data_IF_456481840376
#
_entry.id   IF_456481840376
#
_cell.length_a   1.000
_cell.length_b   1.000
_cell.length_c   1.000
_cell.angle_alpha   90.00
_cell.angle_beta   90.00
_cell.angle_gamma   90.00
#
_symmetry.space_group_name_H-M   'P 1'
#
loop_
_entity.id
_entity.type
_entity.pdbx_description
1 polymer ?
#
# COMPACT_ATOMS: atom_id res chain seq x y z
N UNK A 1 -15.91 0.01 22.68
CA UNK A 1 -14.34 -0.03 22.28
C UNK A 1 -14.26 0.92 21.10
N UNK A 2 -14.36 2.25 21.11
CA UNK A 2 -14.37 3.22 20.32
C UNK A 2 -13.50 2.77 19.04
N UNK A 3 -13.81 2.78 17.48
CA UNK A 3 -12.99 2.23 15.97
C UNK A 3 -11.74 3.17 16.12
N UNK A 4 -11.56 4.07 17.13
CA UNK A 4 -10.21 4.97 17.06
C UNK A 4 -9.19 4.34 17.82
N UNK A 5 -9.54 4.27 19.34
CA UNK A 5 -8.83 3.05 20.01
C UNK A 5 -8.58 1.80 19.39
N UNK A 6 -9.06 1.01 18.40
CA UNK A 6 -8.95 -0.14 17.88
C UNK A 6 -7.61 0.48 16.71
N UNK A 7 -7.94 1.30 15.73
CA UNK A 7 -7.25 1.98 14.74
C UNK A 7 -6.08 2.14 15.49
N UNK A 8 -5.75 2.86 16.87
CA UNK A 8 -4.40 3.19 17.53
C UNK A 8 -4.24 1.89 17.79
N UNK A 9 -4.86 0.83 17.84
CA UNK A 9 -4.26 -0.15 18.78
C UNK A 9 -3.39 -0.83 17.79
N UNK A 10 -4.11 -1.05 16.65
CA UNK A 10 -3.52 -1.40 15.18
C UNK A 10 -2.03 -0.89 14.43
N UNK A 11 -2.24 0.18 14.93
CA UNK A 11 -1.11 1.05 13.84
C UNK A 11 -0.18 1.17 15.49
N UNK A 12 -0.22 1.08 16.90
CA UNK A 12 1.06 1.23 17.63
C UNK A 12 1.32 -0.63 17.68
N UNK A 13 0.47 -1.73 17.67
CA UNK A 13 1.17 -2.76 17.23
C UNK A 13 1.78 -3.28 16.10
N UNK A 14 1.77 -2.48 15.20
CA UNK A 14 3.00 -2.77 14.37
C UNK A 14 4.18 -2.42 14.33
N UNK A 15 4.56 -1.34 15.20
CA UNK A 15 5.89 -0.73 15.17
C UNK A 15 6.31 -1.50 16.18
N UNK A 16 7.81 -1.74 15.37
CA UNK A 16 9.13 -2.76 16.29
C UNK A 16 8.96 -2.46 17.53
N UNK A 17 9.15 -1.66 17.90
CA UNK A 17 9.35 -1.43 19.52
C UNK A 17 7.95 -1.82 20.24
N UNK A 18 7.06 -2.06 20.21
CA UNK A 18 5.76 -2.39 21.01
C UNK A 18 5.70 -4.46 20.80
N UNK A 19 6.36 -4.98 19.71
CA UNK A 19 6.57 -6.42 19.52
C UNK A 19 7.54 -6.56 20.13
N UNK A 20 8.92 -6.06 20.34
CA UNK A 20 9.98 -6.08 20.56
C UNK A 20 10.07 -6.17 22.65
N UNK A 21 9.26 -5.36 23.03
CA UNK A 21 8.72 -5.05 24.39
C UNK A 21 7.62 -6.32 24.85
N UNK A 22 7.15 -6.88 24.21
CA UNK A 22 5.92 -7.84 24.00
C UNK A 22 7.09 -9.10 23.96
N UNK A 23 8.17 -9.72 23.66
CA UNK A 23 9.09 -10.44 23.91
C UNK A 23 9.76 -10.49 25.25
N UNK A 24 9.96 -9.40 25.61
CA UNK A 24 11.09 -9.02 26.64
C UNK A 24 9.81 -9.45 27.73
N UNK A 25 8.81 -9.19 27.48
CA UNK A 25 8.03 -9.00 28.73
C UNK A 25 7.46 -10.55 28.66
N UNK A 26 7.43 -10.95 27.73
CA UNK A 26 7.00 -12.80 27.85
C UNK A 26 8.72 -13.54 28.72
N UNK A 27 9.47 -12.76 28.55
CA UNK A 27 10.60 -13.43 29.70
C UNK A 27 10.34 -13.14 30.94
N UNK A 28 9.79 -12.13 31.23
CA UNK A 28 9.67 -11.59 32.84
C UNK A 28 8.63 -12.29 33.07
N UNK A 29 7.25 -12.44 31.93
CA UNK A 29 6.11 -13.37 32.87
C UNK A 29 6.83 -14.79 32.74
N UNK A 30 7.42 -15.39 32.01
CA UNK A 30 7.78 -16.64 32.18
C UNK A 30 8.77 -16.72 33.67
N UNK A 31 10.08 -15.64 33.98
CA UNK A 31 10.02 -15.66 35.41
C UNK A 31 8.98 -15.62 36.56
N UNK A 32 8.16 -14.97 36.06
CA UNK A 32 7.14 -14.92 37.34
C UNK A 32 6.18 -16.11 37.49
N UNK A 33 5.87 -16.39 36.09
CA UNK A 33 4.67 -17.77 36.38
C UNK A 33 6.10 -18.75 36.70
N UNK A 34 7.53 -19.19 36.71
CA UNK A 34 8.24 -19.60 37.55
C UNK A 34 7.92 -19.56 38.79
N UNK A 35 7.88 -18.60 39.22
CA UNK A 35 7.70 -18.40 40.90
C UNK A 35 6.57 -18.87 41.22
N UNK A 36 5.51 -18.60 40.41
CA UNK A 36 4.08 -18.85 41.36
C UNK A 36 3.80 -20.24 40.84
N UNK A 37 4.54 -21.33 40.03
CA UNK A 37 4.15 -22.50 40.16
C UNK A 37 4.71 -23.64 40.07
N UNK A 38 5.64 -22.96 41.47
CA UNK A 38 6.25 -23.66 42.31
C UNK A 38 5.96 -24.81 42.94
N UNK A 39 4.43 -24.52 43.29
CA UNK A 39 4.02 -25.43 44.20
C UNK A 39 3.23 -26.98 43.06
N UNK A 40 3.62 -26.55 42.05
CA UNK A 40 3.11 -27.53 40.44
C UNK A 40 3.93 -28.52 40.09
N UNK A 41 5.41 -28.40 40.28
CA UNK A 41 5.97 -29.04 39.52
C UNK A 41 6.70 -30.12 40.73
N UNK A 42 6.71 -31.27 40.05
CA UNK A 42 7.50 -32.53 40.42
C UNK A 42 8.79 -31.86 41.20
N UNK A 43 9.59 -31.97 41.91
CA UNK A 43 10.92 -31.80 42.10
C UNK A 43 12.34 -32.30 41.89
N UNK A 44 11.63 -33.59 41.34
CA UNK A 44 12.47 -34.12 40.56
C UNK A 44 12.95 -34.11 38.99
N UNK A 45 11.79 -33.70 38.43
CA UNK A 45 12.37 -33.84 37.20
C UNK A 45 13.12 -32.16 37.15
N UNK A 46 12.91 -31.22 37.56
CA UNK A 46 13.76 -29.46 37.81
C UNK A 46 15.02 -29.88 37.91
N UNK A 47 15.42 -30.92 38.50
CA UNK A 47 16.77 -31.05 39.15
C UNK A 47 17.97 -31.66 38.25
N UNK A 48 17.30 -32.28 37.07
CA UNK A 48 18.08 -33.15 36.10
C UNK A 48 18.31 -32.01 35.15
N UNK A 49 17.41 -31.10 34.93
CA UNK A 49 17.96 -29.70 34.25
C UNK A 49 19.09 -28.64 34.11
N UNK A 50 19.81 -29.08 34.05
CA UNK A 50 21.22 -28.34 34.64
C UNK A 50 21.49 -26.84 34.06
N UNK A 51 21.01 -25.73 35.23
CA UNK A 51 21.54 -24.23 35.07
C UNK A 51 22.09 -24.05 33.84
N UNK A 52 23.67 -24.29 34.34
CA UNK A 52 24.24 -24.60 33.18
C UNK A 52 24.11 -24.48 31.75
N UNK A 53 23.17 -25.61 31.31
CA UNK A 53 23.02 -26.17 30.06
C UNK A 53 21.78 -24.93 29.83
N UNK A 54 20.88 -24.58 30.36
CA UNK A 54 20.23 -23.22 29.98
C UNK A 54 20.54 -22.07 29.92
N UNK A 55 21.84 -21.71 31.04
CA UNK A 55 22.54 -20.64 30.80
C UNK A 55 23.12 -20.35 29.47
N UNK A 56 24.02 -21.43 29.29
CA UNK A 56 24.88 -21.46 28.48
C UNK A 56 23.69 -21.45 26.83
N UNK A 57 22.78 -21.66 26.59
CA UNK A 57 21.86 -21.79 25.45
C UNK A 57 21.64 -20.37 25.72
N UNK A 58 20.79 -19.79 26.66
CA UNK A 58 20.35 -18.13 26.71
C UNK A 58 21.92 -17.29 26.21
N UNK A 59 22.66 -17.51 26.74
CA UNK A 59 24.26 -17.00 26.21
C UNK A 59 24.43 -17.01 25.10
N UNK A 60 24.52 -18.33 24.37
CA UNK A 60 24.47 -18.49 22.75
C UNK A 60 23.43 -17.60 21.97
N UNK A 61 22.15 -17.78 22.73
CA UNK A 61 21.46 -17.01 22.19
C UNK A 61 21.22 -15.33 22.44
N UNK A 62 21.84 -15.07 23.11
CA UNK A 62 22.10 -13.17 23.42
C UNK A 62 23.37 -13.18 22.57
N UNK A 63 24.06 -13.68 22.34
CA UNK A 63 25.60 -13.23 21.28
C UNK A 63 24.89 -13.06 19.78
N UNK A 64 24.59 -14.58 19.51
CA UNK A 64 23.75 -14.83 18.21
C UNK A 64 23.14 -13.75 17.48
N UNK A 65 21.88 -13.61 18.55
CA UNK A 65 20.30 -13.11 18.35
C UNK A 65 20.94 -11.09 17.97
N UNK A 66 22.34 -10.63 18.60
CA UNK A 66 22.42 -9.31 17.96
C UNK A 66 23.27 -9.46 17.04
N UNK A 67 24.21 -9.93 16.59
CA UNK A 67 24.90 -10.55 15.22
C UNK A 67 23.29 -10.67 14.09
N UNK A 68 22.65 -11.83 13.92
CA UNK A 68 21.39 -12.04 13.46
C UNK A 68 20.58 -10.50 12.94
N UNK A 69 20.56 -9.58 14.36
CA UNK A 69 19.69 -8.37 14.18
C UNK A 69 20.52 -7.41 13.33
N UNK A 70 21.57 -7.38 13.17
CA UNK A 70 22.51 -6.51 12.68
C UNK A 70 22.62 -6.49 11.21
N UNK A 71 23.08 -8.04 10.82
CA UNK A 71 22.85 -8.26 9.65
C UNK A 71 21.28 -8.13 8.96
N UNK A 72 20.33 -8.52 9.40
CA UNK A 72 18.97 -8.25 8.94
C UNK A 72 18.34 -6.82 8.55
N UNK A 73 19.04 -5.88 9.59
CA UNK A 73 18.92 -4.71 9.88
C UNK A 73 19.36 -4.59 8.36
N UNK A 74 20.99 -4.65 7.75
CA UNK A 74 21.87 -3.90 6.95
C UNK A 74 21.40 -4.70 5.87
N UNK A 75 20.63 -6.06 5.97
CA UNK A 75 20.28 -6.57 4.65
C UNK A 75 18.83 -5.58 4.35
N UNK A 76 17.77 -5.17 5.51
CA UNK A 76 16.89 -4.28 4.63
C UNK A 76 17.29 -3.22 4.47
N UNK A 77 18.13 -2.57 4.74
CA UNK A 77 18.47 -1.29 4.37
C UNK A 77 19.24 -1.34 3.07
N UNK A 78 20.24 -2.44 2.31
CA UNK A 78 20.63 -2.55 1.54
C UNK A 78 18.84 -2.96 0.47
N UNK A 79 18.26 -3.76 0.68
CA UNK A 79 17.22 -4.52 -0.31
C UNK A 79 16.53 -3.05 -0.51
N UNK A 80 16.00 -1.92 0.74
CA UNK A 80 15.37 -0.30 0.26
C UNK A 80 15.77 0.49 -0.51
N UNK A 81 17.20 -0.18 -0.69
CA UNK A 81 17.81 0.89 -1.57
C UNK A 81 18.22 0.48 -2.87
N UNK A 82 18.19 -0.93 -3.12
CA UNK A 82 18.33 -1.29 -4.10
C UNK A 82 16.56 -0.96 -4.62
N UNK A 83 15.81 -1.28 -4.04
CA UNK A 83 14.27 -1.01 -4.26
C UNK A 83 14.14 0.04 -4.77
N UNK A 84 14.66 1.58 -3.88
CA UNK A 84 14.65 3.01 -4.51
C UNK A 84 15.39 3.48 -6.00
N UNK A 85 16.95 2.44 -6.02
CA UNK A 85 17.15 2.31 -7.15
C UNK A 85 16.41 2.11 -8.47
N UNK A 86 15.73 0.30 -7.90
CA UNK A 86 15.52 0.22 -9.26
C UNK A 86 13.81 0.50 -9.51
N UNK A 87 13.24 1.02 -8.26
CA UNK A 87 11.54 1.33 -8.26
C UNK A 87 11.75 2.81 -8.15
N UNK A 88 10.42 3.84 -8.47
CA UNK A 88 10.73 5.03 -8.25
C UNK A 88 10.79 5.39 -6.75
N UNK A 89 10.49 6.27 -6.43
CA UNK A 89 10.33 7.02 -5.03
C UNK A 89 9.28 7.18 -4.45
N UNK A 90 8.26 6.84 -5.15
CA UNK A 90 6.48 6.73 -4.28
C UNK A 90 6.72 5.28 -4.45
N UNK A 91 6.80 4.60 -5.33
CA UNK A 91 6.83 2.77 -5.19
C UNK A 91 7.69 2.25 -3.66
N UNK A 92 8.80 3.07 -3.26
CA UNK A 92 8.96 2.97 -2.13
C UNK A 92 8.71 3.12 -1.00
N UNK A 93 7.72 3.77 -1.10
CA UNK A 93 6.88 4.00 0.38
C UNK A 93 6.13 2.75 0.57
N UNK A 94 5.56 2.13 -0.38
CA UNK A 94 4.62 1.36 0.02
C UNK A 94 6.33 -0.40 0.52
N UNK A 95 7.01 0.16 0.52
CA UNK A 95 8.05 -0.86 0.63
C UNK A 95 8.71 -1.15 2.08
N UNK A 96 8.84 0.31 2.50
CA UNK A 96 9.13 0.86 3.68
C UNK A 96 8.07 0.27 5.08
N UNK A 97 6.70 0.09 4.64
CA UNK A 97 5.50 0.06 5.32
C UNK A 97 5.35 -1.60 5.22
N UNK A 98 6.08 -2.61 4.89
CA UNK A 98 6.61 -3.90 5.03
C UNK A 98 6.85 -4.49 6.49
N UNK A 99 5.41 -4.72 7.34
CA UNK A 99 5.04 -5.31 7.85
C UNK A 99 5.96 -6.54 8.58
N UNK A 100 6.71 -7.35 7.52
CA UNK A 100 7.00 -9.20 7.50
C UNK A 100 8.46 -8.85 7.65
N UNK A 101 9.60 -7.96 7.60
CA UNK A 101 10.53 -7.62 7.60
C UNK A 101 10.80 -7.23 9.59
N UNK A 102 9.87 -5.90 9.57
CA UNK A 102 9.85 -5.54 11.06
C UNK A 102 9.41 -6.64 11.78
N UNK A 103 8.65 -7.27 11.66
CA UNK A 103 8.44 -8.55 12.28
C UNK A 103 9.36 -9.39 12.84
N UNK A 104 10.40 -9.33 12.05
CA UNK A 104 11.46 -10.41 12.21
C UNK A 104 12.71 -9.95 12.78
N UNK A 105 12.68 -8.67 12.60
CA UNK A 105 13.66 -8.08 13.24
C UNK A 105 13.64 -7.88 14.51
N UNK A 106 11.78 -7.34 15.08
CA UNK A 106 11.42 -7.78 16.43
C UNK A 106 11.60 -8.72 17.13
N UNK A 107 11.54 -10.26 16.39
CA UNK A 107 11.59 -11.20 16.95
C UNK A 107 13.20 -11.50 17.19
N UNK A 108 14.14 -11.30 16.58
CA UNK A 108 15.44 -11.03 16.80
C UNK A 108 15.76 -10.38 18.17
N UNK A 109 15.51 -9.06 18.25
CA UNK A 109 15.86 -8.57 19.10
C UNK A 109 14.67 -8.48 20.33
N UNK A 110 13.55 -9.31 20.65
CA UNK A 110 12.48 -9.59 21.27
C UNK A 110 13.37 -11.11 22.13
N UNK A 111 14.52 -11.90 20.95
CA UNK A 111 15.14 -13.05 21.26
C UNK A 111 16.15 -12.77 22.49
N UNK A 112 16.71 -11.72 22.12
CA UNK A 112 18.50 -11.04 22.54
C UNK A 112 17.62 -10.47 24.01
N UNK A 113 16.82 -10.01 24.09
CA UNK A 113 16.20 -9.37 25.31
C UNK A 113 15.90 -10.27 26.06
N UNK A 114 14.66 -11.35 25.72
CA UNK A 114 14.35 -12.49 26.57
C UNK A 114 15.64 -13.32 27.16
N UNK A 115 17.01 -13.58 26.30
CA UNK A 115 17.81 -14.01 26.30
C UNK A 115 18.95 -13.45 27.56
N UNK A 116 18.68 -11.95 27.59
CA UNK A 116 19.83 -11.55 28.47
C UNK A 116 18.51 -11.85 30.11
N UNK A 117 17.68 -11.34 30.25
CA UNK A 117 16.35 -11.21 31.22
C UNK A 117 16.52 -12.78 31.74
N UNK A 118 16.59 -13.75 30.85
CA UNK A 118 16.49 -14.89 31.26
C UNK A 118 18.02 -15.43 32.30
N UNK A 119 18.99 -14.81 31.77
CA UNK A 119 20.54 -15.22 32.22
C UNK A 119 20.80 -14.36 33.53
N UNK A 120 20.53 -13.06 33.54
CA UNK A 120 19.44 -12.03 34.93
C UNK A 120 19.08 -12.99 35.68
N UNK A 121 18.20 -13.52 35.54
CA UNK A 121 17.03 -13.79 36.20
C UNK A 121 17.66 -15.38 36.67
N UNK A 122 18.71 -16.09 36.42
CA UNK A 122 19.21 -17.22 36.49
C UNK A 122 20.65 -17.07 37.03
N UNK A 123 21.34 -16.44 36.84
CA UNK A 123 22.39 -15.90 37.91
C UNK A 123 21.80 -14.69 38.84
N UNK A 124 21.21 -14.38 39.12
CA UNK A 124 20.34 -13.92 40.67
C UNK A 124 19.30 -14.75 41.57
N UNK A 125 19.13 -15.85 40.64
CA UNK A 125 18.49 -17.20 41.37
C UNK A 125 17.26 -17.41 41.93
N UNK A 126 16.91 -15.95 41.05
CA UNK A 126 15.30 -15.83 41.41
C UNK A 126 14.21 -16.82 41.09
N UNK A 127 14.67 -17.61 39.71
CA UNK A 127 14.21 -19.01 39.34
C UNK A 127 13.63 -19.65 40.37
N UNK A 128 14.63 -20.06 41.33
CA UNK A 128 14.70 -21.67 41.88
C UNK A 128 14.81 -22.67 40.94
N UNK A 129 14.36 -23.87 41.68
CA UNK A 129 14.74 -25.04 41.03
C UNK A 129 13.22 -25.36 39.73
N UNK A 130 12.44 -25.26 40.18
CA UNK A 130 10.49 -25.34 39.60
C UNK A 130 11.04 -24.11 38.68
N UNK A 131 11.21 -22.80 38.76
CA UNK A 131 11.22 -22.06 37.41
C UNK A 131 11.91 -22.35 36.31
N UNK A 132 13.42 -23.17 36.55
CA UNK A 132 14.34 -23.57 35.59
C UNK A 132 14.19 -24.66 34.64
N UNK A 133 12.83 -25.22 35.02
CA UNK A 133 12.16 -26.01 33.76
C UNK A 133 10.76 -25.08 33.19
N UNK A 134 10.68 -24.03 33.86
CA UNK A 134 9.73 -23.30 33.13
C UNK A 134 10.61 -22.28 31.79
N UNK A 135 11.71 -22.18 32.63
CA UNK A 135 12.60 -20.79 31.61
C UNK A 135 12.70 -21.93 30.25
N UNK A 136 13.40 -23.20 30.48
CA UNK A 136 14.01 -24.13 29.50
C UNK A 136 12.62 -24.40 28.52
N UNK A 137 11.49 -24.88 29.06
CA UNK A 137 10.27 -24.71 27.88
C UNK A 137 10.28 -23.56 27.54
N UNK A 138 10.34 -22.77 27.94
CA UNK A 138 9.95 -21.09 27.11
C UNK A 138 11.35 -21.00 26.56
N UNK A 139 12.77 -21.35 26.56
CA UNK A 139 14.02 -21.14 25.87
C UNK A 139 13.26 -22.25 24.72
N UNK A 140 13.24 -23.39 24.63
CA UNK A 140 13.05 -24.29 23.91
C UNK A 140 11.94 -23.87 22.27
N UNK A 141 10.78 -22.87 23.55
CA UNK A 141 9.88 -22.81 22.52
C UNK A 141 10.13 -21.25 21.63
N UNK A 142 11.01 -20.37 22.34
CA UNK A 142 11.66 -19.33 21.49
C UNK A 142 12.53 -19.45 20.69
N UNK A 143 13.20 -20.88 20.86
CA UNK A 143 14.64 -21.28 19.65
C UNK A 143 13.45 -21.68 18.21
N UNK A 144 12.38 -22.47 18.68
CA UNK A 144 11.71 -22.69 17.48
C UNK A 144 10.85 -21.56 16.67
N UNK A 145 10.43 -20.45 17.60
CA UNK A 145 10.21 -19.31 16.92
C UNK A 145 11.03 -18.57 16.27
N UNK A 146 12.17 -18.63 16.66
CA UNK A 146 13.74 -17.67 16.30
C UNK A 146 13.54 -18.84 14.75
N UNK A 147 13.69 -19.72 15.32
CA UNK A 147 14.27 -20.53 13.63
C UNK A 147 13.20 -20.98 12.37
N UNK A 148 12.26 -20.60 12.81
CA UNK A 148 11.09 -20.47 11.95
C UNK A 148 10.85 -19.02 11.49
N UNK A 149 10.96 -17.85 12.11
CA UNK A 149 11.52 -16.28 11.65
C UNK A 149 12.52 -16.13 11.04
N UNK A 150 13.58 -16.79 11.35
CA UNK A 150 14.80 -16.86 10.34
C UNK A 150 14.22 -17.63 8.86
N UNK A 151 13.92 -18.59 9.70
CA UNK A 151 13.64 -19.24 8.14
C UNK A 151 12.70 -18.06 6.91
N UNK A 152 11.83 -17.80 7.54
CA UNK A 152 10.42 -16.82 6.58
C UNK A 152 10.93 -15.84 6.41
N UNK A 153 11.86 -15.17 6.89
CA UNK A 153 12.92 -14.44 6.55
C UNK A 153 14.17 -14.34 5.76
N UNK A 154 14.54 -15.43 5.52
CA UNK A 154 15.31 -15.79 4.34
C UNK A 154 14.47 -15.76 3.09
N UNK A 155 13.54 -16.63 3.05
CA UNK A 155 12.68 -16.28 2.15
C UNK A 155 11.99 -14.58 1.67
N UNK A 156 11.99 -13.99 2.78
CA UNK A 156 11.17 -12.72 2.56
C UNK A 156 12.57 -12.03 1.44
N UNK A 157 13.73 -11.93 2.01
CA UNK A 157 14.84 -11.39 1.51
C UNK A 157 14.77 -11.92 0.05
N UNK A 158 14.68 -13.03 -0.14
CA UNK A 158 15.16 -13.49 -1.72
C UNK A 158 13.94 -12.89 -2.48
N UNK A 159 12.86 -12.26 -2.10
CA UNK A 159 11.72 -11.20 -2.63
C UNK A 159 12.06 -9.94 -3.07
N UNK A 160 12.61 -9.24 -1.55
CA UNK A 160 13.08 -7.85 -1.52
C UNK A 160 13.91 -7.24 -2.41
N UNK A 161 13.75 -5.84 -2.97
CA UNK A 161 14.29 -5.34 -3.81
C UNK A 161 14.19 -6.05 -5.60
N UNK A 162 13.37 -6.98 -5.89
CA UNK A 162 12.68 -7.35 -6.72
C UNK A 162 11.95 -6.43 -7.60
N UNK A 163 12.26 -5.69 -9.13
CA UNK A 163 10.90 -4.84 -9.70
C UNK A 163 9.68 -5.74 -9.81
N UNK A 164 9.81 -6.71 -10.08
CA UNK A 164 8.12 -7.73 -9.64
C UNK A 164 7.30 -7.87 -8.64
N UNK A 165 8.35 -7.81 -7.14
CA UNK A 165 7.59 -7.16 -6.06
C UNK A 165 7.16 -6.10 -5.95
N UNK A 166 7.90 -5.36 -6.20
CA UNK A 166 7.30 -3.86 -6.32
C UNK A 166 5.92 -3.63 -7.33
N UNK A 167 6.07 -4.47 -8.06
CA UNK A 167 4.88 -4.04 -9.29
C UNK A 167 3.43 -4.88 -8.67
N UNK A 168 3.90 -5.53 -7.97
CA UNK A 168 2.80 -6.84 -7.11
C UNK A 168 2.19 -6.28 -6.25
N UNK A 169 3.12 -5.47 -5.51
CA UNK A 169 2.63 -4.48 -4.41
C UNK A 169 2.03 -3.18 -4.96
N UNK A 170 2.41 -2.47 -5.87
CA UNK A 170 0.96 -1.45 -6.37
C UNK A 170 0.29 -1.94 -6.88
N UNK A 171 -0.06 -3.05 -7.42
CA UNK A 171 -1.21 -3.25 -8.49
C UNK A 171 -1.75 -3.83 -6.78
N UNK A 172 -1.60 -4.65 -6.01
CA UNK A 172 -2.52 -5.00 -4.80
C UNK A 172 -2.98 -3.41 -4.38
N UNK A 173 -2.55 -2.40 -3.91
CA UNK A 173 -3.31 -1.40 -3.09
C UNK A 173 -3.75 -0.73 -4.31
N UNK A 174 -3.60 -0.48 -5.79
CA UNK A 174 -4.42 -0.03 -6.76
C UNK A 174 -5.22 -0.64 -6.78
N UNK A 175 -5.66 -2.30 -6.96
CA UNK A 175 -6.95 -2.77 -6.91
C UNK A 175 -7.66 -2.91 -6.12
N UNK A 176 -7.30 -2.63 -4.69
CA UNK A 176 -8.36 -2.60 -3.40
C UNK A 176 -8.75 -0.93 -3.88
N UNK A 177 -8.09 -0.11 -4.28
CA UNK A 177 -8.42 1.33 -4.13
C UNK A 177 -9.60 1.20 -5.28
N UNK A 178 -9.45 0.88 -6.48
CA UNK A 178 -10.28 0.66 -7.87
C UNK A 178 -11.16 -0.38 -7.30
N UNK A 179 -11.59 -1.37 -6.41
CA UNK A 179 -12.74 -2.07 -6.36
C UNK A 179 -13.15 -1.35 -5.25
N UNK A 180 -13.09 -0.61 -4.20
CA UNK A 180 -13.83 0.01 -2.92
C UNK A 180 -14.32 1.23 -3.91
N UNK A 181 -13.57 2.02 -5.07
CA UNK A 181 -14.30 3.20 -5.20
C UNK A 181 -14.94 2.89 -6.67
N UNK A 182 -14.84 1.30 -7.22
CA UNK A 182 -16.34 1.18 -8.82
C UNK A 182 -17.57 0.81 -8.04
N UNK A 183 -17.07 -0.18 -6.49
CA UNK A 183 -18.42 -0.13 -5.58
C UNK A 183 -19.37 0.97 -5.49
N UNK A 184 -18.44 1.98 -5.07
CA UNK A 184 -18.81 3.60 -4.63
C UNK A 184 -18.27 4.32 -5.75
N UNK A 185 -18.65 4.89 -6.78
CA UNK A 185 -18.07 5.33 -7.70
C UNK A 185 -18.22 7.25 -6.93
N UNK A 186 -19.15 7.63 -6.02
CA UNK A 186 -19.04 8.64 -5.50
C UNK A 186 -19.34 8.62 -4.21
N UNK A 187 -18.23 7.71 -3.35
CA UNK A 187 -18.55 7.09 -1.70
C UNK A 187 -19.74 7.20 -1.19
N UNK A 188 -20.87 7.03 -2.09
CA UNK A 188 -22.67 6.56 -1.47
C UNK A 188 -22.42 8.09 -1.22
N UNK A 189 -22.28 9.09 -1.94
CA UNK A 189 -22.93 10.60 -2.18
C UNK A 189 -23.19 10.74 -3.07
N UNK A 190 -24.27 11.93 -3.44
CA UNK A 190 -25.00 12.14 -4.69
C UNK A 190 -23.99 12.78 -5.78
N UNK A 191 -24.68 12.52 -7.39
CA UNK A 191 -24.25 12.85 -8.38
C UNK A 191 -23.90 14.21 -8.41
N UNK A 192 -22.58 14.61 -8.46
CA UNK A 192 -22.38 16.12 -8.59
C UNK A 192 -23.15 17.18 -9.48
N UNK A 193 -24.08 17.31 -9.15
CA UNK A 193 -24.84 18.56 -9.69
C UNK A 193 -24.00 19.55 -9.66
N UNK A 194 -23.74 20.86 -10.52
CA UNK A 194 -23.40 22.15 -10.98
C UNK A 194 -24.25 23.00 -9.91
N UNK A 195 -23.37 23.49 -8.46
CA UNK A 195 -23.65 24.41 -6.89
C UNK A 195 -24.60 25.44 -7.63
N UNK A 196 -25.48 26.06 -6.96
CA UNK A 196 -25.45 27.56 -6.94
C UNK A 196 -24.82 28.22 -6.78
N UNK A 197 -25.48 29.41 -7.61
CA UNK A 197 -24.20 30.59 -8.37
C UNK A 197 -23.85 31.16 -6.94
N UNK A 198 -24.50 31.33 -5.91
CA UNK A 198 -24.74 32.11 -4.73
C UNK A 198 -23.76 31.28 -3.80
N UNK A 199 -23.17 30.16 -4.36
CA UNK A 199 -23.17 28.79 -3.13
C UNK A 199 -21.83 29.27 -2.64
N UNK A 200 -21.49 29.35 -1.48
CA UNK A 200 -20.18 29.91 -0.32
C UNK A 200 -19.17 28.79 -0.35
N UNK A 201 -17.98 29.76 -0.28
CA UNK A 201 -16.97 28.98 -1.00
C UNK A 201 -16.34 28.34 0.12
N UNK A 202 -15.50 27.10 0.43
CA UNK A 202 -14.96 26.49 1.30
C UNK A 202 -13.20 26.40 0.94
N UNK A 203 -12.60 27.07 1.51
CA UNK A 203 -10.89 26.82 1.07
C UNK A 203 -10.18 26.13 2.19
N UNK A 204 -9.42 25.57 2.06
CA UNK A 204 -7.88 24.66 2.52
C UNK A 204 -7.48 26.27 3.17
N UNK A 205 -6.43 25.95 4.52
CA UNK A 205 -5.76 26.75 4.65
C UNK A 205 -3.95 26.15 4.56
N UNK A 206 -4.21 24.47 4.19
CA UNK A 206 -3.41 23.78 3.81
C UNK A 206 -2.40 23.66 2.73
N UNK A 207 -1.48 23.79 2.10
CA UNK A 207 -0.37 23.12 0.86
C UNK A 207 -0.64 21.64 0.90
N UNK A 208 -1.00 20.66 -0.17
CA UNK A 208 -0.62 19.93 -0.61
C UNK A 208 -1.29 18.90 -0.95
N UNK A 209 -1.42 17.53 -0.97
CA UNK A 209 -2.69 16.65 -1.55
C UNK A 209 -3.71 16.70 -1.15
N UNK A 210 -5.07 16.70 -1.26
CA UNK A 210 -6.14 15.84 -0.58
C UNK A 210 -5.52 14.65 -0.85
N UNK A 211 -5.36 13.41 0.25
CA UNK A 211 -5.46 12.00 0.39
C UNK A 211 -6.79 11.10 0.58
N UNK A 212 -7.67 12.11 1.79
CA UNK A 212 -9.11 11.59 2.09
C UNK A 212 -10.38 12.45 2.38
N UNK A 213 -10.91 12.37 1.61
CA UNK A 213 -12.39 12.64 1.81
C UNK A 213 -13.34 11.83 2.81
N UNK A 214 -13.58 12.81 3.97
CA UNK A 214 -14.15 12.00 4.97
C UNK A 214 -15.86 12.33 4.69
N UNK A 215 -16.02 11.77 3.97
CA UNK A 215 -17.76 12.10 3.26
C UNK A 215 -18.81 11.65 4.40
N UNK A 216 -18.66 10.64 5.24
CA UNK A 216 -19.82 10.86 6.62
C UNK A 216 -19.30 12.07 7.52
N UNK A 217 -18.19 12.14 7.59
CA UNK A 217 -17.73 13.28 8.89
C UNK A 217 -18.69 14.90 8.23
N UNK A 218 -18.59 14.59 6.57
CA UNK A 218 -18.97 15.73 6.13
C UNK A 218 -20.61 15.84 5.80
N UNK A 219 -21.03 14.51 6.30
CA UNK A 219 -22.30 14.03 5.91
C UNK A 219 -23.40 14.95 7.28
N UNK A 220 -22.56 14.10 8.55
CA UNK A 220 -22.90 14.67 9.85
C UNK A 220 -22.96 16.44 10.29
N UNK A 221 -21.91 17.03 9.79
CA UNK A 221 -21.69 18.25 9.82
C UNK A 221 -23.37 19.09 8.71
N UNK A 222 -22.98 18.63 7.96
CA UNK A 222 -24.07 19.21 6.41
C UNK A 222 -25.57 18.80 7.27
N UNK A 223 -26.12 18.05 7.78
CA UNK A 223 -27.15 17.72 8.20
C UNK A 223 -27.41 18.48 9.48
N UNK A 224 -26.31 18.59 10.73
CA UNK A 224 -26.30 19.55 11.77
C UNK A 224 -26.56 20.98 11.22
N UNK A 225 -25.88 21.69 10.51
CA UNK A 225 -25.72 22.65 9.84
C UNK A 225 -26.91 22.95 8.90
N UNK A 226 -27.59 22.16 8.55
CA UNK A 226 -29.16 21.95 7.30
C UNK A 226 -28.73 22.61 5.89
N UNK A 227 -27.37 22.24 5.70
CA UNK A 227 -26.44 22.49 4.20
C UNK A 227 -25.87 21.34 3.21
N UNK A 228 -26.31 22.11 1.36
CA UNK A 228 -25.67 20.72 1.06
C UNK A 228 -23.69 21.58 0.76
N UNK A 229 -23.69 20.26 0.06
CA UNK A 229 -22.23 20.56 -0.09
C UNK A 229 -21.69 19.92 -1.35
N UNK A 230 -20.96 20.60 -2.43
CA UNK A 230 -20.06 20.01 -3.28
C UNK A 230 -18.58 20.08 -3.16
N UNK A 231 -17.97 18.84 -3.34
CA UNK A 231 -16.73 18.38 -3.18
C UNK A 231 -16.21 19.10 -4.43
N UNK A 232 -15.32 19.82 -4.68
CA UNK A 232 -15.08 20.38 -6.03
C UNK A 232 -13.32 19.94 -5.98
N UNK A 233 -13.08 19.19 -5.36
CA UNK A 233 -11.45 18.12 -5.51
C UNK A 233 -12.31 17.20 -5.24
N UNK A 234 -11.08 15.76 -5.62
CA UNK A 234 -10.62 14.41 -5.54
C UNK A 234 -9.68 14.09 -4.63
N UNK A 235 -10.26 13.14 -3.98
CA UNK A 235 -8.55 12.41 -3.46
C UNK A 235 -7.68 12.38 -4.78
N UNK A 236 -6.11 12.80 -4.70
CA UNK A 236 -5.43 13.26 -6.01
C UNK A 236 -5.21 14.36 -5.67
N UNK A 237 -5.91 15.22 -6.06
CA UNK A 237 -5.94 16.56 -6.08
C UNK A 237 -5.23 17.67 -5.43
N UNK A 238 -3.54 18.14 -5.72
CA UNK A 238 -3.50 19.01 -5.33
C UNK A 238 -3.87 20.59 -4.90
N UNK A 239 -3.52 20.71 -3.77
CA UNK A 239 -4.36 22.19 -3.63
C UNK A 239 -3.10 23.19 -2.76
N UNK A 240 -3.83 24.36 -2.94
CA UNK A 240 -3.79 25.53 -2.38
C UNK A 240 -4.38 26.79 -1.30
N UNK A 241 -3.96 27.64 -0.70
CA UNK A 241 -5.02 28.28 -0.41
C UNK A 241 -5.78 29.07 -0.82
N UNK A 242 -5.32 29.66 -2.32
CA UNK A 242 -6.44 30.03 -3.51
C UNK A 242 -7.65 29.58 -4.16
N UNK A 243 -7.46 28.36 -3.89
CA UNK A 243 -8.55 26.85 -4.12
C UNK A 243 -9.81 26.62 -3.35
N UNK A 244 -10.42 26.50 -4.35
CA UNK A 244 -12.19 26.07 -3.49
C UNK A 244 -12.06 24.30 -3.46
N UNK A 245 -11.64 24.03 -2.31
CA UNK A 245 -12.13 22.23 -1.74
C UNK A 245 -13.25 21.99 -1.92
N UNK A 246 -14.48 22.91 -1.49
CA UNK A 246 -16.07 22.96 -1.76
C UNK A 246 -16.64 24.04 -1.92
N UNK A 247 -18.08 23.87 -2.22
CA UNK A 247 -19.21 24.84 -2.43
C UNK A 247 -19.76 24.46 -1.57
N UNK A 248 -20.72 25.30 -0.27
CA UNK A 248 -21.87 25.52 0.27
C UNK A 248 -22.88 26.13 0.18
N UNK A 249 -24.15 25.42 0.33
CA UNK A 249 -25.27 25.74 -0.11
C UNK A 249 -26.12 27.30 0.47
N UNK A 250 -24.97 27.42 1.47
CA UNK A 250 -25.09 29.00 2.15
C UNK A 250 -24.01 28.99 2.95
N UNK A 251 -23.42 30.44 3.27
CA UNK A 251 -22.47 30.60 4.41
C UNK A 251 -22.77 30.42 5.98
N UNK A 252 -21.85 29.62 6.41
CA UNK A 252 -21.68 28.79 7.73
C UNK A 252 -21.00 29.49 8.31
N UNK A 253 -20.45 29.63 9.88
CA UNK A 253 -19.66 30.39 10.85
C UNK A 253 -18.69 29.75 10.50
N UNK A 254 -17.59 30.05 11.08
CA UNK A 254 -16.08 29.77 11.56
C UNK A 254 -15.88 28.64 11.97
N UNK A 255 -16.71 28.18 12.89
CA UNK A 255 -16.70 27.18 13.46
C UNK A 255 -16.79 26.02 12.62
N UNK A 256 -18.16 26.01 11.72
CA UNK A 256 -18.30 24.62 11.15
C UNK A 256 -17.41 24.83 9.93
N UNK A 257 -17.04 25.40 9.05
CA UNK A 257 -16.50 25.93 8.36
C UNK A 257 -15.11 25.12 8.15
N UNK A 258 -14.22 25.38 9.70
CA UNK A 258 -12.80 24.94 10.07
C UNK A 258 -12.88 23.04 10.08
N UNK A 259 -14.40 22.92 11.00
CA UNK A 259 -14.75 21.16 10.61
C UNK A 259 -15.44 20.94 9.60
N UNK A 260 -15.91 21.66 8.67
CA UNK A 260 -15.54 21.35 7.19
C UNK A 260 -14.61 20.87 6.65
N UNK A 261 -13.28 21.93 6.39
CA UNK A 261 -12.38 22.12 5.96
C UNK A 261 -11.47 21.20 6.72
N UNK A 262 -11.46 20.31 7.88
CA UNK A 262 -10.53 19.24 8.67
C UNK A 262 -11.15 18.32 8.08
N UNK A 263 -12.40 18.25 6.89
CA UNK A 263 -13.04 16.82 6.90
C UNK A 263 -12.21 16.34 5.54
N UNK A 264 -11.32 17.10 4.84
CA UNK A 264 -10.60 17.65 4.08
C UNK A 264 -9.07 17.47 4.12
N UNK A 265 -8.75 15.68 4.27
CA UNK A 265 -7.43 15.25 4.60
C UNK A 265 -6.30 15.95 3.31
N UNK A 266 -5.30 16.81 4.08
CA UNK A 266 -4.45 17.49 3.29
C UNK A 266 -3.21 16.80 3.78
N UNK A 267 -1.89 16.26 3.14
CA UNK A 267 -0.71 15.69 2.88
C UNK A 267 0.32 16.21 2.31
N UNK A 268 1.49 16.05 2.18
CA UNK A 268 2.83 16.75 1.40
C UNK A 268 2.50 15.87 0.34
N UNK A 269 2.34 14.66 0.95
CA UNK A 269 2.18 13.44 -0.44
C UNK A 269 0.90 12.39 -0.61
N UNK A 270 0.92 12.56 -2.16
CA UNK A 270 -0.10 11.56 -2.69
C UNK A 270 -0.17 10.03 -1.78
N UNK A 271 -1.27 9.41 -1.71
CA UNK A 271 -1.63 7.82 -0.92
C UNK A 271 -2.38 7.45 -2.10
N UNK A 272 -2.45 6.02 -1.94
CA UNK A 272 -3.57 5.14 -2.99
C UNK A 272 -4.78 4.17 -1.83
N UNK A 273 -4.82 5.20 -0.97
CA UNK A 273 -6.27 4.63 0.06
C UNK A 273 -7.64 5.12 -0.54
N UNK A 274 -7.71 6.35 -1.57
CA UNK A 274 -8.89 6.90 -1.69
C UNK A 274 -8.44 7.12 -3.36
N UNK A 275 -7.22 7.26 -4.17
CA UNK A 275 -6.47 7.54 -5.12
C UNK A 275 -5.98 6.59 -6.26
N UNK A 276 -7.29 5.87 -6.60
CA UNK A 276 -6.32 4.51 -7.62
C UNK A 276 -5.61 5.22 -8.90
N UNK A 277 -5.87 6.45 -9.39
CA UNK A 277 -4.83 7.18 -10.46
C UNK A 277 -3.73 7.05 -9.89
N UNK A 278 -3.35 7.52 -8.41
CA UNK A 278 -1.87 7.63 -8.09
C UNK A 278 -1.10 6.02 -8.39
N UNK A 279 -1.73 4.64 -8.51
CA UNK A 279 -1.37 3.34 -8.74
C UNK A 279 -1.18 3.34 -9.64
N UNK A 280 -1.77 3.64 -10.77
CA UNK A 280 -1.55 3.62 -12.01
C UNK A 280 -0.45 4.45 -12.80
N UNK A 281 -0.12 5.36 -12.27
CA UNK A 281 0.92 6.90 -12.47
C UNK A 281 2.01 5.99 -11.78
N UNK A 282 2.08 5.65 -10.47
CA UNK A 282 2.91 4.80 -9.81
C UNK A 282 3.54 3.61 -11.16
N UNK A 283 2.94 2.72 -11.50
CA UNK A 283 3.29 1.88 -12.20
C UNK A 283 3.57 1.76 -13.79
N UNK A 284 3.50 3.36 -13.93
CA UNK A 284 3.47 3.86 -15.39
C UNK A 284 5.07 4.50 -15.14
N UNK A 285 5.20 5.37 -14.04
CA UNK A 285 6.38 5.41 -13.83
C UNK A 285 7.94 4.79 -13.46
N UNK A 286 7.55 3.26 -13.43
CA UNK A 286 8.05 1.96 -13.48
C UNK A 286 8.72 2.00 -14.65
N UNK A 287 7.57 1.48 -15.21
CA UNK A 287 7.55 0.86 -16.61
C UNK A 287 8.60 2.24 -17.90
N UNK A 288 8.67 4.07 -17.66
CA UNK A 288 9.20 4.73 -18.20
C UNK A 288 10.65 5.37 -17.54
N UNK A 289 10.78 4.22 -16.45
CA UNK A 289 12.18 3.94 -15.60
C UNK A 289 12.68 3.07 -16.31
N UNK A 290 11.76 2.03 -16.95
CA UNK A 290 12.63 0.55 -17.66
C UNK A 290 12.70 1.04 -18.83
N UNK A 291 12.23 1.83 -19.44
CA UNK A 291 12.17 2.29 -21.27
C UNK A 291 12.80 3.21 -21.34
N UNK A 292 13.97 3.95 -19.62
CA UNK A 292 14.93 4.82 -20.43
C UNK A 292 16.05 4.16 -20.97
N UNK A 293 17.03 4.91 -22.01
CA UNK A 293 18.21 4.61 -22.22
C UNK A 293 19.26 4.34 -21.17
N UNK A 294 19.16 4.63 -19.70
CA UNK A 294 20.09 4.15 -19.24
C UNK A 294 19.97 2.56 -18.92
N UNK A 295 18.04 2.50 -18.24
CA UNK A 295 17.99 0.60 -18.36
C UNK A 295 18.11 -0.04 -19.36
N UNK A 296 16.90 0.73 -20.32
CA UNK A 296 16.60 -0.28 -21.63
C UNK A 296 15.95 -1.73 -21.14
N UNK A 297 15.16 -1.97 -20.11
CA UNK A 297 14.60 -3.64 -19.97
C UNK A 297 13.09 -2.94 -20.79
N UNK A 298 12.57 -3.44 -22.15
CA UNK A 298 11.32 -3.47 -21.84
C UNK A 298 10.58 -4.61 -21.26
N UNK A 299 11.01 -5.47 -20.78
CA UNK A 299 10.29 -6.66 -20.29
C UNK A 299 9.67 -6.10 -18.59
N UNK A 300 10.22 -5.23 -18.47
CA UNK A 300 9.35 -5.02 -17.00
C UNK A 300 8.10 -3.64 -17.39
N UNK A 301 8.45 -3.42 -18.79
CA UNK A 301 7.09 -2.70 -19.23
C UNK A 301 6.23 -3.07 -19.66
N UNK A 302 6.54 -4.14 -20.62
CA UNK A 302 5.40 -5.23 -21.10
C UNK A 302 4.67 -5.69 -19.70
N UNK A 303 5.29 -6.47 -18.32
CA UNK A 303 4.86 -6.67 -17.32
C UNK A 303 3.62 -5.48 -16.61
N UNK A 304 3.97 -4.33 -16.78
CA UNK A 304 3.35 -3.05 -16.32
C UNK A 304 1.90 -2.80 -17.33
N UNK A 305 2.62 -3.40 -18.49
CA UNK A 305 0.96 -3.10 -19.26
C UNK A 305 0.04 -4.03 -18.98
N UNK A 306 0.53 -5.55 -18.64
CA UNK A 306 -0.34 -6.90 -18.57
C UNK A 306 -1.02 -6.36 -16.81
N UNK A 307 0.02 -6.00 -16.19
CA UNK A 307 -0.92 -5.26 -14.90
C UNK A 307 -1.34 -4.26 -15.09
N UNK A 308 -1.82 -2.88 -15.91
CA UNK A 308 -2.43 -2.16 -16.04
C UNK A 308 -3.79 -2.84 -16.81
N UNK A 309 -3.81 -3.57 -17.88
CA UNK A 309 -4.66 -4.38 -18.05
C UNK A 309 -5.58 -5.16 -17.28
N UNK A 310 -5.02 -5.86 -16.64
CA UNK A 310 -5.75 -6.69 -15.89
C UNK A 310 -6.57 -5.76 -14.52
N UNK A 311 -6.04 -4.50 -14.53
CA UNK A 311 -6.45 -3.75 -13.22
C UNK A 311 -7.93 -3.19 -13.66
N UNK A 312 -7.76 -2.69 -14.97
CA UNK A 312 -8.58 -2.00 -15.39
C UNK A 312 -9.73 -2.64 -16.01
N UNK A 313 -9.67 -4.16 -16.73
CA UNK A 313 -10.59 -4.91 -16.83
C UNK A 313 -11.44 -5.75 -15.64
N UNK A 314 -10.55 -5.55 -14.82
CA UNK A 314 -11.17 -5.57 -13.12
C UNK A 314 -12.10 -4.29 -12.52
N UNK A 315 -11.86 -3.31 -12.79
CA UNK A 315 -12.35 -1.88 -12.66
C UNK A 315 -13.78 -2.11 -13.26
N UNK A 316 -13.92 -2.31 -14.72
CA UNK A 316 -14.90 -2.36 -15.67
C UNK A 316 -15.90 -3.69 -15.52
N UNK A 317 -15.08 -4.55 -14.98
CA UNK A 317 -16.01 -6.11 -14.63
C UNK A 317 -16.73 -5.48 -13.51
N UNK A 318 -16.35 -5.08 -12.13
CA UNK A 318 -16.94 -4.62 -10.94
C UNK A 318 -17.76 -3.22 -11.37
N UNK A 319 -17.49 -2.72 -12.09
CA UNK A 319 -18.63 -1.36 -12.82
C UNK A 319 -20.07 -1.93 -13.32
N UNK A 320 -19.80 -2.73 -14.28
CA UNK A 320 -20.93 -3.32 -15.20
C UNK A 320 -21.88 -4.70 -14.07
N UNK A 321 -21.08 -4.76 -12.52
CA UNK A 321 -21.56 -5.64 -11.59
C UNK A 321 -22.37 -5.39 -10.72
N UNK A 322 -21.90 -3.82 -10.71
CA UNK A 322 -22.61 -2.96 -9.45
C UNK A 322 -24.50 -3.12 -9.52
N UNK A 323 -24.67 -3.39 -8.68
CA UNK A 323 -26.46 -2.42 -8.35
C UNK A 323 -26.11 -0.83 -8.31
N UNK A 324 -27.53 -0.28 -8.84
CA UNK A 324 -27.66 1.23 -8.73
C UNK A 324 -26.95 1.68 -7.17
N UNK A 325 -25.91 2.53 -7.09
CA UNK A 325 -25.18 3.17 -5.93
C UNK A 325 -26.47 3.33 -4.92
N UNK A 326 -26.65 3.03 -3.75
CA UNK A 326 -27.13 3.73 -2.57
C UNK A 326 -26.52 4.38 -2.27
N UNK A 327 -27.63 5.62 -2.08
CA UNK A 327 -26.90 7.23 -1.73
C UNK A 327 -26.99 6.96 -0.09
N UNK A 328 -25.84 6.92 0.82
CA UNK A 328 -25.75 6.86 1.82
C UNK A 328 -25.38 8.30 2.46
N UNK A 329 -25.12 9.68 1.31
CA UNK A 329 -24.93 11.03 2.08
C UNK A 329 -25.61 11.89 1.59
N UNK A 330 -26.41 12.02 1.42
CA UNK A 330 -27.74 12.70 0.67
C UNK A 330 -27.61 14.32 0.17
N UNK A 331 -26.44 15.05 1.53
CA UNK A 331 -25.84 16.15 1.42
C UNK A 331 -25.28 16.78 0.92
N UNK A 332 -24.31 15.30 0.14
CA UNK A 332 -22.92 15.61 0.13
C UNK A 332 -22.90 15.28 -1.63
N UNK A 333 -22.59 16.30 -2.39
CA UNK A 333 -21.73 15.73 -4.41
C UNK A 333 -20.73 15.89 -4.61
N UNK A 334 -20.86 14.96 -5.37
CA UNK A 334 -19.11 13.99 -5.53
C UNK A 334 -19.03 13.80 -6.83
N UNK A 335 -18.07 14.34 -7.48
CA UNK A 335 -17.53 13.44 -8.82
C UNK A 335 -17.17 12.34 -9.05
N UNK A 336 -17.70 11.10 -10.01
CA UNK A 336 -17.03 10.42 -9.88
C UNK A 336 -15.84 10.35 -10.76
N UNK A 337 -14.84 9.17 -10.56
CA UNK A 337 -13.86 9.29 -11.14
C UNK A 337 -14.09 9.50 -12.79
N UNK A 338 -13.14 9.94 -13.80
CA UNK A 338 -13.33 9.83 -15.32
C UNK A 338 -12.34 8.71 -15.38
N UNK A 339 -12.39 7.84 -16.42
CA UNK A 339 -11.99 6.52 -16.87
C UNK A 339 -11.25 7.28 -17.95
N UNK A 340 -11.28 8.88 -18.42
CA UNK A 340 -10.23 8.78 -19.16
C UNK A 340 -9.07 9.12 -18.92
N UNK A 341 -9.24 9.54 -17.54
CA UNK A 341 -7.57 9.79 -16.96
C UNK A 341 -7.04 8.69 -16.79
N UNK A 342 -7.71 7.89 -16.10
CA UNK A 342 -6.77 6.50 -16.16
C UNK A 342 -6.03 6.28 -17.50
N UNK A 343 -6.76 6.13 -18.83
CA UNK A 343 -5.93 5.71 -20.16
C UNK A 343 -5.04 7.08 -20.05
N UNK A 344 -5.31 8.09 -19.66
CA UNK A 344 -4.13 9.01 -20.04
C UNK A 344 -2.79 8.91 -19.08
N UNK A 345 -3.21 9.05 -17.92
CA UNK A 345 -2.21 8.27 -16.63
C UNK A 345 -1.12 7.43 -16.89
N UNK A 346 -1.46 6.28 -17.83
CA UNK A 346 -1.28 4.94 -18.52
C UNK A 346 -0.40 5.31 -19.95
N UNK A 347 -1.15 5.27 -20.96
CA UNK A 347 -1.14 5.33 -22.34
C UNK A 347 -0.73 6.09 -22.68
N UNK A 348 -0.68 7.78 -22.61
CA UNK A 348 -0.37 9.08 -22.86
C UNK A 348 1.61 8.84 -23.15
N UNK A 349 2.05 8.68 -21.58
CA UNK A 349 3.70 8.60 -21.60
C UNK A 349 4.22 7.02 -21.87
N UNK A 350 3.59 5.94 -22.14
CA UNK A 350 3.83 5.38 -22.15
C UNK A 350 4.12 5.04 -23.65
N UNK A 351 3.06 5.53 -24.43
CA UNK A 351 2.95 5.50 -26.29
C UNK A 351 3.92 6.43 -26.53
N UNK A 352 4.38 7.55 -25.69
CA UNK A 352 5.77 8.44 -26.53
C UNK A 352 6.40 7.32 -26.03
N UNK A 353 7.08 7.09 -24.70
CA UNK A 353 8.58 6.60 -24.15
C UNK A 353 9.11 4.81 -25.04
N UNK A 354 7.82 4.42 -25.40
CA UNK A 354 8.16 3.00 -25.99
C UNK A 354 7.97 2.94 -27.53
N UNK A 355 7.67 3.90 -28.39
CA UNK A 355 7.26 4.42 -29.85
C UNK A 355 8.35 3.98 -30.14
N UNK A 356 9.64 3.80 -30.50
CA UNK A 356 10.86 3.18 -31.40
C UNK A 356 11.20 1.76 -30.72
N UNK A 357 10.12 1.05 -30.03
CA UNK A 357 10.66 -0.17 -28.86
C UNK A 357 9.33 -1.26 -29.39
N UNK A 358 9.43 -1.64 -31.11
CA UNK A 358 8.29 -2.24 -31.31
C UNK A 358 7.51 -3.51 -30.42
N UNK A 359 8.14 -4.70 -29.47
CA UNK A 359 7.75 -5.44 -28.51
C UNK A 359 6.71 -4.68 -27.63
N UNK A 360 7.26 -3.63 -27.00
CA UNK A 360 6.73 -3.11 -26.54
C UNK A 360 5.21 -2.33 -27.00
N UNK A 361 5.12 -1.46 -28.10
CA UNK A 361 4.23 -1.10 -29.07
C UNK A 361 3.20 -2.15 -29.09
N UNK A 362 3.60 -3.50 -29.64
CA UNK A 362 2.72 -4.55 -29.83
C UNK A 362 2.19 -4.60 -28.97
N UNK A 363 2.42 -4.92 -27.47
CA UNK A 363 2.17 -5.18 -26.25
C UNK A 363 0.78 -4.44 -26.06
N UNK A 364 1.11 -2.74 -26.26
CA UNK A 364 0.47 -1.36 -25.36
C UNK A 364 -0.61 -1.31 -26.56
N UNK A 365 -0.36 -2.07 -28.07
CA UNK A 365 -1.91 -1.89 -28.85
C UNK A 365 -2.83 -3.14 -28.86
N UNK A 366 -2.39 -4.30 -28.31
CA UNK A 366 -3.25 -5.55 -27.53
C UNK A 366 -3.42 -5.43 -26.27
N UNK A 367 -2.70 -4.10 -25.28
CA UNK A 367 -3.73 -3.89 -24.34
C UNK A 367 -4.94 -3.05 -24.55
N UNK A 368 -4.71 -2.14 -25.18
CA UNK A 368 -5.51 -0.72 -26.05
C UNK A 368 -7.18 -1.90 -26.41
N UNK A 369 -6.98 -2.72 -27.35
CA UNK A 369 -7.85 -3.91 -28.28
C UNK A 369 -8.23 -4.43 -27.20
N UNK A 370 -7.70 -5.36 -26.16
CA UNK A 370 -8.88 -6.24 -24.86
C UNK A 370 -9.41 -4.81 -24.61
N UNK A 371 -9.57 -3.79 -23.92
CA UNK A 371 -10.12 -2.87 -22.87
C UNK A 371 -11.02 -2.43 -24.05
N UNK A 372 -10.90 -2.05 -24.85
CA UNK A 372 -12.34 -1.95 -26.16
C UNK A 372 -13.08 -2.17 -26.40
N UNK A 373 -12.46 -3.88 -26.85
CA UNK A 373 -13.41 -5.00 -26.52
C UNK A 373 -14.19 -5.49 -25.68
N UNK A 374 -14.01 -5.24 -24.23
CA UNK A 374 -14.82 -5.76 -23.26
C UNK A 374 -16.50 -4.73 -22.55
N UNK A 375 -16.57 -4.73 -23.89
CA UNK A 375 -17.80 -4.01 -23.91
C UNK A 375 -18.58 -2.97 -22.77
N UNK A 376 -17.17 -2.25 -22.03
CA UNK A 376 -17.87 -1.15 -20.95
C UNK A 376 -17.72 0.12 -21.78
N UNK A 377 -18.89 1.04 -22.13
CA UNK A 377 -18.34 1.97 -23.00
C UNK A 377 -17.96 2.85 -22.63
N UNK A 378 -17.59 3.02 -21.65
CA UNK A 378 -16.41 4.07 -21.41
C UNK A 378 -15.11 4.15 -21.40
N UNK A 379 -14.66 3.40 -22.03
CA UNK A 379 -13.31 2.48 -22.39
C UNK A 379 -12.92 2.56 -23.77
N UNK A 380 -13.91 2.63 -25.16
CA UNK A 380 -13.66 2.41 -26.50
C UNK A 380 -12.98 3.45 -26.99
N UNK A 381 -13.80 4.65 -26.86
CA UNK A 381 -13.45 6.08 -26.97
C UNK A 381 -11.57 6.36 -26.51
N UNK A 382 -11.32 6.58 -25.20
CA UNK A 382 -10.19 6.76 -24.96
C UNK A 382 -9.14 5.21 -25.51
N UNK A 383 -9.66 4.29 -25.69
CA UNK A 383 -8.63 3.33 -26.08
C UNK A 383 -8.41 3.37 -27.72
N UNK A 384 -9.03 3.72 -28.31
CA UNK A 384 -8.93 4.38 -29.75
C UNK A 384 -7.76 5.60 -29.85
N UNK A 385 -8.43 6.53 -29.05
CA UNK A 385 -7.68 7.88 -29.09
C UNK A 385 -6.11 7.72 -28.53
N UNK A 386 -5.83 6.72 -27.65
CA UNK A 386 -4.65 6.44 -27.44
C UNK A 386 -4.10 5.12 -28.25
N UNK A 387 -4.61 4.51 -29.30
CA UNK A 387 -4.37 3.42 -30.56
C UNK A 387 -3.89 4.42 -31.75
N UNK A 388 -4.42 5.67 -31.65
CA UNK A 388 -4.14 6.35 -32.70
C UNK A 388 -2.82 7.01 -32.66
N UNK A 389 -3.09 7.79 -31.46
CA UNK A 389 -1.30 8.37 -30.88
C UNK A 389 -0.42 7.43 -30.75
N UNK A 390 -0.07 6.11 -30.38
CA UNK A 390 0.77 5.55 -30.48
C UNK A 390 1.10 4.92 -31.76
N UNK A 391 0.33 4.74 -32.61
CA UNK A 391 0.75 4.49 -34.07
C UNK A 391 1.60 5.88 -34.66
N UNK A 392 1.45 6.71 -34.33
CA UNK A 392 1.60 8.38 -34.57
C UNK A 392 3.19 8.28 -34.38
N UNK A 393 3.23 7.96 -32.89
CA UNK A 393 4.74 8.05 -32.40
C UNK A 393 5.26 6.97 -32.94
N UNK A 394 5.02 5.73 -33.15
CA UNK A 394 6.03 4.57 -33.61
C UNK A 394 5.93 4.61 -35.27
N UNK A 395 5.32 5.71 -36.01
CA UNK A 395 5.65 5.62 -37.04
C UNK A 395 7.22 6.77 -37.25
N UNK A 396 7.25 7.42 -36.35
CA UNK A 396 8.12 8.52 -36.63
C UNK A 396 9.38 7.34 -36.03
N UNK A 397 9.40 7.06 -35.26
CA UNK A 397 10.66 6.99 -34.15
C UNK A 397 10.72 5.08 -34.86
N UNK A 398 9.95 4.06 -35.57
CA UNK A 398 10.74 2.83 -35.37
C UNK A 398 11.32 2.98 -37.00
N UNK A 399 12.47 2.09 -37.29
CA UNK A 399 13.64 3.08 -38.39
C UNK A 399 12.96 1.96 -39.83
N UNK A 400 12.22 0.59 -39.47
CA UNK A 400 12.10 -0.48 -40.43
C UNK A 400 10.00 -0.44 -40.82
N UNK A 401 9.89 0.19 -42.24
CA UNK A 401 8.68 -0.03 -42.54
C UNK A 401 7.80 -1.03 -42.57
N UNK A 402 8.18 -2.32 -42.30
CA UNK A 402 7.63 -3.86 -41.98
C UNK A 402 6.98 -3.81 -40.70
N UNK A 403 7.95 -3.36 -39.57
CA UNK A 403 7.84 -2.91 -38.16
C UNK A 403 6.28 -1.59 -38.21
N UNK A 404 6.16 -0.92 -38.63
CA UNK A 404 5.37 -0.30 -38.78
C UNK A 404 4.21 -0.43 -39.50
N UNK A 405 4.60 -1.58 -40.44
CA UNK A 405 2.98 -2.33 -40.82
C UNK A 405 2.57 -3.13 -40.25
N UNK A 406 3.60 -3.70 -39.50
CA UNK A 406 2.90 -4.74 -38.37
C UNK A 406 1.60 -4.08 -37.23
N UNK A 407 2.49 -2.67 -36.66
CA UNK A 407 1.47 -2.49 -35.99
C UNK A 407 0.34 -1.85 -36.52
N UNK A 408 0.53 -1.18 -37.81
CA UNK A 408 -0.63 -1.11 -38.44
C UNK A 408 -1.92 -2.09 -38.20
N UNK A 409 -1.29 -3.36 -39.02
CA UNK A 409 -2.12 -4.38 -39.05
C UNK A 409 -2.73 -4.80 -37.88
N UNK A 410 -2.00 -5.00 -36.60
CA UNK A 410 -2.13 -4.88 -35.41
C UNK A 410 -3.31 -4.46 -34.90
N UNK A 411 -2.84 -2.82 -34.83
CA UNK A 411 -3.90 -1.60 -34.89
C UNK A 411 -5.74 -1.68 -34.93
N UNK A 412 -5.39 -2.43 -36.27
CA UNK A 412 -7.12 -1.92 -37.41
C UNK A 412 -8.35 -2.33 -36.47
N UNK A 413 -8.09 -2.68 -35.14
CA UNK A 413 -9.53 -3.22 -34.31
C UNK A 413 -10.24 -1.67 -34.16
N UNK A 414 -9.20 -0.86 -34.12
CA UNK A 414 -9.50 0.70 -33.87
C UNK A 414 -10.10 1.68 -35.13
N UNK A 415 -10.89 1.22 -36.43
CA UNK A 415 -11.02 1.31 -37.64
C UNK A 415 -12.24 0.32 -37.63
N UNK A 416 -12.81 -0.12 -36.63
CA UNK A 416 -14.20 -1.05 -37.08
C UNK A 416 -14.75 -0.58 -36.22
N UNK A 417 -16.23 0.37 -36.20
CA UNK A 417 -16.99 0.83 -35.59
C UNK A 417 -17.87 -1.05 -35.59
N UNK A 418 -18.05 -1.08 -34.17
CA UNK A 418 -18.87 -2.40 -33.60
C UNK A 418 -20.41 -2.57 -34.36
#
# INVERSE_FOLDING_TARGET
MNATWKMLIIRTSRRLWFRSTLYGSFGVASALLGAVAKPLIPSGIAAQIGASAVGNILGILASSMLAVTTFSLSTMVAAYAAASNNATPRASTLLIEDSGSQRALASFIGAFLFSIVGLIALSTGIYGDSGRLILFAATIVMIVVIVVTLLRWIDQISRLGRVSETIDRVERATREAMQKLARAPRLHAMPYAKPPPDAARLGSKHIGYITNIDIPRLQDIAEAADIQIWAEVSAGSFITPDQVVARLSREVDQDTALKLADAFVVEDLRNFDQDPRFGLVVLTEIAQRALSPAINDPGTAIDILGTVTRLLCGWARARQQCAPEEVRHPRIHVRALDERDCFEDVYAPLSRDSAGMLEVAIRLHKSLATLAQLGYPAYRGPAVEYADRALQLSAEALPLQVDQQRLVELAAWHKHTP
#
